data_IF_449895594989
#
_entry.id   IF_449895594989
#
_cell.length_a   1.000
_cell.length_b   1.000
_cell.length_c   1.000
_cell.angle_alpha   90.00
_cell.angle_beta   90.00
_cell.angle_gamma   90.00
#
_symmetry.space_group_name_H-M   'P 1'
#
loop_
_entity.id
_entity.type
_entity.pdbx_description
1 polymer ?
#
# COMPACT_ATOMS: atom_id res chain seq x y z
N UNK A 1 -3.52 -4.33 -3.83
CA UNK A 1 -4.32 -5.73 -3.71
C UNK A 1 -3.45 -6.81 -3.58
N UNK A 2 -2.32 -7.00 -4.15
CA UNK A 2 -1.39 -7.68 -4.44
C UNK A 2 -0.57 -7.95 -2.77
N UNK A 3 -0.18 -6.81 -2.05
CA UNK A 3 0.33 -6.69 -1.21
C UNK A 3 -0.87 -6.59 0.24
N UNK A 4 -1.70 -6.79 0.19
CA UNK A 4 -3.31 -6.86 1.49
C UNK A 4 -3.20 -8.47 0.86
N UNK A 5 -2.91 -9.55 0.15
CA UNK A 5 -3.12 -10.65 0.00
C UNK A 5 -1.61 -11.75 0.65
N UNK A 6 -0.54 -10.78 0.86
CA UNK A 6 0.72 -11.25 0.80
C UNK A 6 0.52 -10.57 2.26
N UNK A 7 0.30 -10.03 2.79
CA UNK A 7 0.07 -9.39 4.18
C UNK A 7 -1.01 -10.54 4.81
N UNK A 8 -1.93 -10.82 4.51
CA UNK A 8 -3.10 -11.83 4.86
C UNK A 8 -2.19 -13.47 4.88
N UNK A 9 -1.62 -13.71 4.07
CA UNK A 9 -0.92 -15.26 3.83
C UNK A 9 0.17 -15.34 5.06
N UNK A 10 1.23 -13.86 5.33
CA UNK A 10 2.06 -14.05 6.34
C UNK A 10 1.33 -13.97 7.33
N UNK A 11 0.49 -13.45 7.87
CA UNK A 11 -0.47 -13.61 9.32
C UNK A 11 -0.96 -14.79 9.71
N UNK A 12 -1.15 -15.54 8.56
CA UNK A 12 -1.47 -17.34 8.91
C UNK A 12 -0.33 -17.98 9.31
N UNK A 13 0.82 -17.75 9.23
CA UNK A 13 1.80 -18.40 9.84
C UNK A 13 1.91 -18.39 11.52
N UNK A 14 1.22 -16.96 11.90
CA UNK A 14 1.38 -17.02 13.48
C UNK A 14 1.03 -17.81 14.65
N UNK A 15 0.55 -19.19 14.19
CA UNK A 15 -0.69 -20.22 15.43
C UNK A 15 -0.15 -20.99 15.40
N UNK A 16 1.57 -21.19 15.51
CA UNK A 16 2.43 -21.95 16.16
C UNK A 16 3.34 -22.15 16.75
N UNK A 17 3.18 -21.20 18.02
CA UNK A 17 4.31 -20.79 19.01
C UNK A 17 3.27 -21.15 20.19
N UNK A 18 3.45 -22.53 20.67
CA UNK A 18 3.29 -23.67 21.77
C UNK A 18 3.63 -22.31 22.55
N UNK A 19 2.05 -21.55 24.00
CA UNK A 19 2.66 -20.86 24.84
C UNK A 19 2.66 -22.00 26.12
N UNK A 20 4.49 -21.91 26.55
CA UNK A 20 4.72 -22.66 27.47
C UNK A 20 4.43 -21.71 28.86
N UNK A 21 3.42 -21.81 29.42
CA UNK A 21 2.87 -21.51 30.76
C UNK A 21 3.30 -20.46 31.68
N UNK A 22 2.88 -18.76 31.12
CA UNK A 22 2.50 -17.69 31.85
C UNK A 22 1.52 -17.27 31.61
N UNK A 23 0.69 -16.75 32.65
CA UNK A 23 -0.57 -16.76 32.73
C UNK A 23 -0.43 -14.96 32.06
N UNK A 24 -0.86 -15.06 30.84
CA UNK A 24 -0.87 -13.67 29.84
C UNK A 24 -1.78 -13.25 30.25
N UNK A 25 -1.59 -12.17 30.72
CA UNK A 25 -2.60 -10.91 31.35
C UNK A 25 -3.46 -11.15 29.92
N UNK A 26 -5.02 -10.64 30.67
CA UNK A 26 -5.91 -10.37 29.82
C UNK A 26 -5.93 -9.49 28.62
N UNK A 27 -5.47 -8.48 28.84
CA UNK A 27 -5.06 -7.42 27.68
C UNK A 27 -3.83 -7.96 26.51
N UNK A 28 -3.06 -8.81 26.99
CA UNK A 28 -2.25 -9.67 25.96
C UNK A 28 -2.97 -10.52 25.06
N UNK A 29 -4.04 -11.45 25.65
CA UNK A 29 -4.60 -11.90 24.63
C UNK A 29 -5.33 -11.15 23.90
N UNK A 30 -6.26 -10.04 24.71
CA UNK A 30 -7.20 -9.46 23.76
C UNK A 30 -6.32 -9.15 22.82
N UNK A 31 -4.69 -8.16 23.14
CA UNK A 31 -4.51 -7.53 21.80
C UNK A 31 -3.74 -8.75 21.08
N UNK A 32 -3.30 -9.44 21.03
CA UNK A 32 -3.19 -10.87 20.40
C UNK A 32 -4.31 -10.82 19.17
N UNK A 33 -5.43 -11.15 19.51
CA UNK A 33 -6.75 -11.42 18.90
C UNK A 33 -7.14 -10.23 17.77
N UNK A 34 -6.72 -9.22 18.79
CA UNK A 34 -7.63 -8.47 17.64
C UNK A 34 -6.37 -7.99 16.26
N UNK A 35 -4.95 -8.66 16.84
CA UNK A 35 -4.14 -8.44 15.56
C UNK A 35 -4.08 -9.58 14.42
N UNK A 36 -4.56 -10.48 15.45
CA UNK A 36 -5.03 -11.73 14.60
C UNK A 36 -5.83 -11.61 13.28
N UNK A 37 -6.95 -11.22 14.23
CA UNK A 37 -7.65 -11.18 13.14
C UNK A 37 -8.07 -10.06 12.51
N UNK A 38 -6.78 -9.17 12.47
CA UNK A 38 -7.06 -7.72 11.71
C UNK A 38 -7.73 -6.98 11.72
N UNK A 39 -8.53 -6.96 12.80
CA UNK A 39 -9.42 -5.80 13.72
C UNK A 39 -8.96 -4.94 13.63
N UNK A 40 -8.28 -3.54 12.80
CA UNK A 40 -7.51 -2.83 12.64
C UNK A 40 -8.40 -1.12 13.41
N UNK A 41 -9.75 -1.57 13.22
CA UNK A 41 -10.66 0.03 14.27
C UNK A 41 -10.79 -0.66 15.58
N UNK A 42 -11.40 -1.89 15.84
CA UNK A 42 -11.34 -2.03 17.12
C UNK A 42 -9.45 -2.44 17.94
N UNK A 43 -9.36 -2.27 17.42
CA UNK A 43 -7.66 -1.96 17.67
C UNK A 43 -7.12 -0.45 18.08
N UNK A 44 -7.41 0.18 17.38
CA UNK A 44 -7.38 1.41 17.23
C UNK A 44 -8.12 2.12 18.34
N UNK A 45 -9.42 2.15 18.61
CA UNK A 45 -10.31 2.44 19.39
C UNK A 45 -9.77 1.82 20.82
N UNK A 46 -9.77 0.54 20.92
CA UNK A 46 -9.09 -0.28 22.71
C UNK A 46 -7.78 0.22 23.02
N UNK A 47 -6.96 0.15 22.04
CA UNK A 47 -5.26 0.14 22.42
C UNK A 47 -4.83 1.10 23.58
N UNK A 48 -5.11 2.77 23.44
CA UNK A 48 -5.11 3.63 24.17
C UNK A 48 -6.04 2.95 25.73
N UNK A 49 -6.25 2.47 25.85
CA UNK A 49 -7.18 1.86 27.08
C UNK A 49 -6.70 0.72 27.92
N UNK A 50 -5.68 -0.01 27.31
CA UNK A 50 -5.04 -1.37 27.58
C UNK A 50 -3.52 -1.58 27.31
N UNK A 51 -3.03 -0.50 26.63
CA UNK A 51 -1.73 -0.47 26.08
C UNK A 51 -0.73 -0.30 27.62
N UNK A 52 -1.23 0.39 28.76
CA UNK A 52 -0.40 0.17 29.97
C UNK A 52 -0.52 -1.08 30.58
N UNK A 53 -1.13 -1.63 30.58
CA UNK A 53 -1.49 -3.20 30.90
C UNK A 53 -0.80 -4.50 30.22
N UNK A 54 -0.46 -3.86 28.93
CA UNK A 54 0.30 -5.11 28.06
C UNK A 54 1.37 -5.10 28.36
N UNK A 55 2.16 -6.59 28.98
CA UNK A 55 3.49 -6.53 29.66
C UNK A 55 4.23 -7.41 28.90
N UNK A 56 3.89 -7.82 27.64
CA UNK A 56 4.57 -7.99 26.49
C UNK A 56 5.15 -6.93 25.47
N UNK A 57 6.61 -6.10 25.86
CA UNK A 57 6.77 -5.45 25.47
C UNK A 57 6.70 -4.97 23.50
N UNK A 58 7.06 -6.75 23.00
CA UNK A 58 6.80 -6.91 21.46
C UNK A 58 5.74 -6.94 21.23
N UNK A 59 4.42 -7.56 21.74
CA UNK A 59 3.66 -7.00 21.29
C UNK A 59 2.38 -5.92 21.23
N UNK A 60 3.39 -4.95 21.95
CA UNK A 60 3.32 -3.28 22.02
C UNK A 60 3.85 -2.77 20.88
N UNK A 61 4.96 -3.15 20.67
CA UNK A 61 5.49 -2.48 19.52
C UNK A 61 4.81 -3.01 17.89
N UNK A 62 4.59 -3.86 18.13
CA UNK A 62 3.55 -4.85 16.43
C UNK A 62 2.32 -3.92 16.84
N UNK A 63 1.52 -3.86 17.98
CA UNK A 63 0.67 -3.18 17.42
C UNK A 63 0.76 -1.17 17.21
N UNK A 64 1.64 -1.00 18.05
CA UNK A 64 2.14 0.14 17.27
C UNK A 64 2.02 0.60 15.85
N UNK A 65 3.57 -0.32 15.65
CA UNK A 65 3.75 -0.48 14.17
C UNK A 65 2.37 -0.29 13.01
N UNK A 66 1.43 -1.81 13.59
CA UNK A 66 0.62 -2.03 12.71
C UNK A 66 -0.35 -0.78 12.72
N UNK A 67 -0.65 -0.46 13.86
CA UNK A 67 -1.99 1.18 13.76
C UNK A 67 -1.21 1.85 13.63
N UNK A 68 -0.35 2.58 13.30
CA UNK A 68 0.84 3.42 12.09
C UNK A 68 0.81 3.15 11.04
N UNK A 69 1.08 1.75 10.61
CA UNK A 69 0.73 1.67 8.99
C UNK A 69 -1.04 1.72 8.50
N UNK A 70 -1.55 1.39 9.44
CA UNK A 70 -3.48 1.44 9.02
C UNK A 70 -3.99 2.72 9.55
N UNK A 71 -3.30 3.36 10.10
CA UNK A 71 -3.96 4.73 10.52
C UNK A 71 -3.22 6.02 9.42
N UNK A 72 -2.00 5.51 8.79
CA UNK A 72 -1.55 6.19 8.21
C UNK A 72 -0.44 7.53 9.13
N UNK A 73 0.39 6.59 9.78
CA UNK A 73 1.01 7.44 11.23
C UNK A 73 2.66 7.08 10.61
N UNK A 74 3.51 7.00 9.67
CA UNK A 74 4.76 6.78 8.92
C UNK A 74 5.89 6.61 10.02
N UNK A 75 6.08 7.56 10.94
CA UNK A 75 7.07 7.88 11.48
C UNK A 75 7.06 7.00 12.87
N UNK A 76 5.46 6.97 13.30
CA UNK A 76 5.46 5.63 14.49
C UNK A 76 6.08 4.92 14.06
N UNK A 77 5.22 4.02 12.81
CA UNK A 77 5.59 2.76 11.88
C UNK A 77 6.62 2.39 11.84
N UNK A 78 7.71 3.34 11.34
CA UNK A 78 9.12 2.65 11.07
C UNK A 78 9.38 2.71 12.32
N UNK A 79 9.56 3.92 13.40
CA UNK A 79 10.14 3.61 14.81
C UNK A 79 9.86 2.19 15.59
N UNK A 80 8.68 1.41 15.50
CA UNK A 80 8.44 0.82 16.03
C UNK A 80 8.97 -0.54 15.54
N UNK A 81 8.87 -0.94 14.21
CA UNK A 81 9.31 -1.48 13.33
C UNK A 81 10.79 -1.83 13.53
N UNK A 82 11.69 -0.45 13.25
CA UNK A 82 13.02 -0.58 14.00
C UNK A 82 13.80 -0.94 15.61
N UNK A 83 12.45 -0.83 15.84
CA UNK A 83 12.60 -1.41 17.60
C UNK A 83 12.29 -2.54 17.51
N UNK A 84 11.36 -3.38 16.75
CA UNK A 84 11.19 -4.64 17.04
C UNK A 84 11.91 -5.39 16.33
N UNK A 85 12.70 -4.93 15.17
CA UNK A 85 13.96 -5.57 14.32
C UNK A 85 15.29 -5.49 15.20
N UNK A 86 15.54 -4.30 16.10
CA UNK A 86 16.71 -4.22 16.52
C UNK A 86 16.66 -5.37 18.40
N UNK A 87 15.65 -5.53 18.96
CA UNK A 87 15.72 -6.09 20.18
C UNK A 87 14.68 -7.49 20.12
N UNK A 88 13.77 -8.04 19.18
CA UNK A 88 12.81 -8.98 19.23
C UNK A 88 12.79 -9.70 18.35
N UNK A 89 14.64 -9.95 16.89
CA UNK A 89 14.30 -10.75 16.25
C UNK A 89 13.46 -12.00 16.25
N UNK A 90 14.97 -12.90 17.40
CA UNK A 90 14.69 -13.90 17.86
C UNK A 90 12.96 -14.53 18.00
N UNK A 91 12.45 -13.85 19.24
CA UNK A 91 11.18 -13.82 19.34
C UNK A 91 10.08 -13.33 18.15
N UNK A 92 10.18 -12.78 17.28
CA UNK A 92 9.45 -12.48 16.39
C UNK A 92 9.60 -13.50 15.29
N UNK A 93 10.87 -14.14 15.29
CA UNK A 93 10.59 -15.17 14.17
C UNK A 93 10.23 -15.00 12.87
N UNK A 94 11.08 -15.66 11.39
CA UNK A 94 11.48 -14.97 10.32
C UNK A 94 9.94 -14.74 9.59
N UNK A 95 8.74 -15.13 9.80
CA UNK A 95 7.73 -14.53 9.44
C UNK A 95 7.33 -13.37 10.08
N UNK A 96 7.41 -13.14 10.99
CA UNK A 96 7.01 -11.65 11.19
C UNK A 96 8.24 -10.77 11.06
N UNK A 97 9.49 -11.02 11.02
CA UNK A 97 10.26 -9.74 10.32
C UNK A 97 10.19 -9.86 8.90
N UNK A 98 9.94 -10.61 8.38
CA UNK A 98 9.32 -10.38 6.61
C UNK A 98 7.98 -9.00 6.49
N UNK A 99 7.24 -9.98 7.77
CA UNK A 99 5.92 -9.09 7.52
C UNK A 99 6.73 -7.75 7.85
N UNK A 100 7.58 -7.66 8.74
CA UNK A 100 7.65 -5.97 9.09
C UNK A 100 8.62 -5.39 8.73
N UNK A 101 9.52 -5.93 7.71
CA UNK A 101 10.36 -5.27 6.52
C UNK A 101 9.34 -4.76 5.16
N UNK A 102 8.60 -5.87 4.80
CA UNK A 102 7.40 -5.55 3.97
C UNK A 102 6.66 -4.21 4.54
N UNK A 103 6.08 -4.15 5.65
CA UNK A 103 5.40 -3.09 5.82
C UNK A 103 6.49 -1.46 6.08
N UNK A 104 7.45 -1.86 6.11
CA UNK A 104 8.72 -1.00 6.45
C UNK A 104 8.88 -0.30 4.64
N UNK A 105 8.56 -1.14 4.17
CA UNK A 105 8.89 -0.91 2.87
C UNK A 105 8.06 -0.29 1.88
N UNK A 106 6.97 -0.70 2.30
CA UNK A 106 5.39 -0.26 1.76
C UNK A 106 5.33 1.80 2.59
N UNK A 107 5.72 1.55 3.38
CA UNK A 107 5.89 2.94 3.98
C UNK A 107 6.69 3.77 3.43
N UNK A 108 7.88 3.64 3.46
CA UNK A 108 9.55 4.10 3.20
C UNK A 108 8.40 4.43 1.13
N UNK A 109 8.02 3.43 0.62
CA UNK A 109 7.64 4.05 -0.87
C UNK A 109 6.68 4.78 -0.51
N UNK A 110 5.36 5.25 0.07
CA UNK A 110 4.18 5.89 0.09
C UNK A 110 4.73 6.97 0.43
N UNK A 111 6.30 6.99 1.03
CA UNK A 111 6.73 8.35 1.12
C UNK A 111 8.04 9.04 0.16
N UNK A 112 7.86 8.38 -0.72
CA UNK A 112 8.71 8.64 -2.29
C UNK A 112 10.01 8.29 -2.04
N UNK A 113 10.20 7.17 -0.70
CA UNK A 113 11.70 7.12 -0.65
C UNK A 113 12.04 5.48 -1.33
N UNK A 114 11.93 5.83 -2.40
CA UNK A 114 11.68 4.36 -3.16
C UNK A 114 12.93 3.64 -3.30
N UNK A 115 14.71 4.28 -3.33
CA UNK A 115 15.28 3.49 -3.03
C UNK A 115 15.70 2.50 -1.82
N UNK A 116 15.51 3.26 -0.88
CA UNK A 116 15.23 2.88 0.82
C UNK A 116 14.09 1.48 0.82
N UNK A 117 13.21 1.74 0.21
CA UNK A 117 12.24 0.92 -0.11
C UNK A 117 12.39 -0.65 -0.94
N UNK A 118 13.13 -0.23 -2.14
CA UNK A 118 13.74 -1.71 -2.47
C UNK A 118 14.92 -2.12 -2.04
N UNK A 119 15.70 -1.00 -0.96
CA UNK A 119 17.15 -1.87 -0.65
C UNK A 119 16.81 -3.10 0.62
N UNK A 120 15.78 -2.59 1.42
CA UNK A 120 15.40 -3.44 2.91
C UNK A 120 14.70 -4.98 2.28
N UNK A 121 13.69 -4.79 1.07
CA UNK A 121 13.53 -5.85 0.67
C UNK A 121 14.67 -6.86 0.47
N UNK A 122 15.37 -5.83 -0.78
CA UNK A 122 16.65 -6.88 -1.38
C UNK A 122 17.52 -6.96 -0.41
N UNK A 123 18.01 -6.36 0.49
CA UNK A 123 18.82 -7.02 1.52
C UNK A 123 18.24 -8.10 2.33
N UNK A 124 17.21 -8.05 2.77
CA UNK A 124 16.45 -8.96 3.35
C UNK A 124 16.31 -10.54 2.28
N UNK A 125 15.91 -10.40 1.33
CA UNK A 125 15.90 -11.17 0.43
C UNK A 125 17.47 -11.99 0.07
N UNK A 126 18.62 -11.01 -0.33
CA UNK A 126 19.90 -11.37 -0.25
C UNK A 126 20.11 -12.28 0.51
N UNK A 127 20.31 -12.08 2.59
CA UNK A 127 20.37 -12.75 3.13
C UNK A 127 19.71 -14.35 3.37
N UNK A 128 18.62 -14.51 3.13
CA UNK A 128 17.85 -15.62 2.84
C UNK A 128 18.50 -16.34 2.12
N UNK A 129 18.55 -15.98 0.99
CA UNK A 129 19.34 -16.96 -0.29
C UNK A 129 20.68 -17.31 0.23
N UNK A 130 21.52 -16.55 0.60
CA UNK A 130 22.89 -16.78 1.17
C UNK A 130 23.11 -17.84 2.57
N UNK A 131 21.67 -17.59 3.43
CA UNK A 131 21.21 -19.00 4.31
C UNK A 131 20.84 -20.33 3.99
N UNK A 132 20.33 -19.92 2.50
CA UNK A 132 19.97 -21.44 1.44
C UNK A 132 18.37 -21.70 2.17
N UNK A 133 17.41 -20.48 2.60
CA UNK A 133 16.47 -20.85 3.23
C UNK A 133 15.50 -21.05 1.54
N UNK A 134 14.68 -21.81 2.10
CA UNK A 134 13.37 -22.33 0.52
C UNK A 134 12.58 -21.60 0.92
N UNK A 135 11.88 -20.49 -0.21
CA UNK A 135 10.92 -19.92 0.26
C UNK A 135 10.45 -19.00 -1.48
N UNK A 136 9.23 -18.64 -1.59
CA UNK A 136 9.16 -18.39 -3.33
C UNK A 136 8.88 -16.75 -2.72
N UNK A 137 10.24 -16.32 -3.48
CA UNK A 137 10.99 -14.77 -3.25
C UNK A 137 10.01 -14.05 -4.35
N UNK A 138 8.99 -14.35 -5.27
CA UNK A 138 8.34 -13.99 -7.15
C UNK A 138 8.04 -12.66 -5.93
N UNK A 139 6.92 -12.66 -5.21
CA UNK A 139 6.18 -10.85 -4.47
C UNK A 139 7.29 -10.00 -4.13
N UNK A 140 8.00 -11.01 -3.23
CA UNK A 140 9.27 -9.92 -2.74
C UNK A 140 10.06 -9.06 -4.08
N UNK A 141 10.76 -9.83 -5.16
CA UNK A 141 11.09 -9.51 -5.81
C UNK A 141 9.99 -8.24 -7.01
N UNK A 142 9.59 -8.86 -7.10
CA UNK A 142 8.40 -7.94 -8.00
C UNK A 142 8.25 -6.70 -7.21
N UNK A 143 8.13 -7.15 -5.96
CA UNK A 143 8.33 -5.17 -5.28
C UNK A 143 9.54 -4.63 -5.34
N UNK A 144 10.28 -5.41 -4.80
CA UNK A 144 11.87 -4.25 -5.40
C UNK A 144 12.32 -4.47 -6.88
N UNK A 145 11.41 -5.15 -7.76
CA UNK A 145 11.83 -3.97 -9.29
C UNK A 145 10.32 -3.26 -9.08
N UNK A 146 9.71 -3.12 -8.67
CA UNK A 146 8.64 -1.92 -8.88
C UNK A 146 9.42 -0.90 -8.20
N UNK A 147 10.32 -1.22 -6.92
CA UNK A 147 10.59 -0.04 -6.11
C UNK A 147 11.77 0.69 -7.08
N UNK A 148 12.75 -0.30 -7.64
CA UNK A 148 14.02 -0.08 -7.95
C UNK A 148 13.96 1.27 -9.60
N UNK A 149 12.46 0.86 -10.21
CA UNK A 149 12.24 1.80 -11.27
C UNK A 149 12.02 2.89 -10.89
N UNK A 150 11.72 3.52 -9.78
CA UNK A 150 11.42 5.05 -9.03
C UNK A 150 12.87 5.29 -8.23
N UNK A 151 14.07 4.81 -8.04
CA UNK A 151 14.98 4.85 -7.40
C UNK A 151 15.55 5.62 -7.50
N UNK A 152 15.48 6.92 -8.59
CA UNK A 152 16.36 7.74 -9.08
C UNK A 152 14.92 9.24 -9.22
N UNK A 153 14.10 8.58 -9.01
CA UNK A 153 12.57 9.42 -9.49
C UNK A 153 12.75 10.84 -7.84
N UNK A 154 12.42 11.94 -8.05
CA UNK A 154 11.93 12.44 -6.94
C UNK A 154 10.76 12.01 -6.17
N UNK A 155 11.25 12.39 -4.65
CA UNK A 155 9.70 11.91 -4.10
C UNK A 155 8.55 12.43 -4.27
N UNK A 156 7.64 11.35 -4.35
CA UNK A 156 6.30 12.01 -4.27
C UNK A 156 6.02 13.18 -3.03
N UNK A 157 5.41 13.91 -3.05
CA UNK A 157 4.94 15.18 -1.81
C UNK A 157 3.84 15.71 -2.13
N UNK A 158 3.36 15.94 -0.96
CA UNK A 158 1.88 16.65 -0.72
C UNK A 158 1.80 17.73 -0.09
N UNK A 159 1.16 18.65 -0.87
CA UNK A 159 0.68 20.08 -0.43
C UNK A 159 -0.17 20.15 0.15
N UNK A 160 -0.44 20.27 1.50
CA UNK A 160 -1.73 20.77 2.04
C UNK A 160 -1.90 22.24 2.07
N UNK A 161 -3.40 22.54 2.41
CA UNK A 161 -3.91 23.40 2.48
C UNK A 161 -3.51 24.30 4.07
N UNK A 162 -3.64 25.80 4.49
CA UNK A 162 -3.57 25.84 5.90
C UNK A 162 -4.96 25.79 6.11
N UNK A 163 -5.72 25.39 6.03
CA UNK A 163 -7.09 25.50 6.15
C UNK A 163 -7.60 24.30 5.61
N UNK A 164 -8.93 24.02 6.75
CA UNK A 164 -9.17 22.59 6.39
C UNK A 164 -9.97 23.01 4.96
N UNK A 165 -10.07 21.57 3.83
CA UNK A 165 -10.60 21.81 2.77
C UNK A 165 -11.35 20.94 2.94
N UNK A 166 -12.92 20.70 1.33
CA UNK A 166 -13.96 20.35 1.61
C UNK A 166 -13.43 19.84 0.06
N UNK A 167 -13.40 18.46 -0.36
CA UNK A 167 -13.63 18.20 -1.52
C UNK A 167 -14.80 17.50 -1.42
N UNK A 168 -15.14 18.11 -2.93
CA UNK A 168 -16.65 17.31 -3.32
C UNK A 168 -16.68 15.63 -4.26
N UNK A 169 -17.51 14.80 -3.61
CA UNK A 169 -16.96 13.62 -4.10
C UNK A 169 -18.80 13.50 -4.82
N UNK A 170 -18.75 13.14 -6.16
CA UNK A 170 -19.94 12.69 -6.50
C UNK A 170 -19.94 10.81 -6.55
N UNK A 171 -21.29 10.65 -6.76
CA UNK A 171 -21.35 8.83 -7.22
C UNK A 171 -22.17 9.02 -8.50
N UNK A 172 -21.70 7.96 -9.26
CA UNK A 172 -21.93 7.71 -10.89
C UNK A 172 -22.28 6.71 -11.11
N UNK A 173 -22.89 5.81 -12.13
CA UNK A 173 -22.62 4.80 -12.24
C UNK A 173 -21.71 4.20 -13.07
N UNK A 174 -21.13 2.86 -13.39
CA UNK A 174 -20.19 2.89 -14.35
C UNK A 174 -20.78 1.74 -15.16
N UNK A 175 -20.69 1.83 -16.38
CA UNK A 175 -21.20 0.56 -17.32
C UNK A 175 -20.27 -0.54 -17.56
N UNK A 176 -19.85 -1.54 -17.17
CA UNK A 176 -18.79 -2.15 -17.51
C UNK A 176 -19.10 -3.20 -18.67
N UNK A 177 -18.78 -3.45 -19.57
CA UNK A 177 -18.87 -4.07 -20.76
C UNK A 177 -18.31 -5.63 -20.31
N UNK A 178 -18.78 -6.28 -19.93
CA UNK A 178 -18.39 -8.03 -19.50
C UNK A 178 -18.60 -8.75 -21.03
N UNK A 179 -17.90 -9.96 -20.92
CA UNK A 179 -17.73 -10.94 -22.00
C UNK A 179 -19.40 -11.46 -22.26
N UNK A 180 -20.08 -11.31 -23.54
CA UNK A 180 -21.09 -11.68 -24.02
C UNK A 180 -22.23 -10.26 -23.71
N UNK A 181 -21.98 -9.26 -24.17
CA UNK A 181 -23.08 -8.34 -24.11
C UNK A 181 -23.48 -8.05 -23.03
N UNK A 182 -23.48 -8.72 -21.62
CA UNK A 182 -23.87 -8.38 -20.09
C UNK A 182 -23.12 -7.03 -19.56
N UNK A 183 -24.28 -5.85 -19.47
CA UNK A 183 -24.04 -4.83 -18.86
C UNK A 183 -23.91 -5.17 -17.50
N UNK A 184 -22.68 -4.72 -16.62
CA UNK A 184 -22.60 -4.32 -15.30
C UNK A 184 -22.86 -3.12 -15.09
N UNK A 185 -23.76 -3.10 -14.38
CA UNK A 185 -23.63 -1.22 -13.31
C UNK A 185 -23.15 -1.37 -11.93
N UNK A 186 -22.13 -0.61 -12.00
CA UNK A 186 -21.50 -0.35 -10.68
C UNK A 186 -21.62 1.03 -10.51
N UNK A 187 -21.69 1.43 -9.38
CA UNK A 187 -21.72 2.71 -8.61
C UNK A 187 -19.57 2.50 -8.43
N UNK A 188 -19.47 4.19 -8.64
CA UNK A 188 -17.68 4.49 -8.07
C UNK A 188 -17.91 5.64 -7.57
N UNK A 189 -16.89 6.44 -6.73
CA UNK A 189 -16.91 7.60 -6.09
C UNK A 189 -15.81 8.70 -7.40
N UNK A 190 -16.59 9.40 -7.30
CA UNK A 190 -15.63 10.28 -8.56
C UNK A 190 -15.27 11.58 -7.58
N UNK A 191 -13.77 11.93 -7.87
CA UNK A 191 -13.61 13.26 -7.73
C UNK A 191 -12.81 14.47 -8.62
N UNK A 192 -12.78 15.59 -8.51
CA UNK A 192 -12.29 16.32 -10.12
C UNK A 192 -11.46 16.76 -9.37
N UNK A 193 -9.85 16.36 -10.47
CA UNK A 193 -8.72 17.01 -10.34
C UNK A 193 -8.47 17.90 -11.81
N UNK A 194 -7.39 18.30 -11.20
CA UNK A 194 -6.34 19.76 -12.01
C UNK A 194 -5.09 18.99 -12.28
N UNK A 195 -5.12 18.91 -14.04
CA UNK A 195 -3.91 18.44 -14.69
C UNK A 195 -3.24 19.60 -15.56
N UNK A 196 -1.93 20.30 -15.74
CA UNK A 196 -2.09 21.18 -16.56
C UNK A 196 -2.87 21.90 -16.46
N UNK A 197 -3.92 22.99 -15.82
CA UNK A 197 -4.85 23.75 -15.36
C UNK A 197 -6.04 23.05 -16.35
N UNK A 198 -6.18 21.95 -16.47
CA UNK A 198 -7.02 21.35 -17.18
C UNK A 198 -8.49 20.52 -16.14
N UNK A 199 -9.27 20.67 -16.08
CA UNK A 199 -10.23 19.50 -15.20
C UNK A 199 -10.91 18.46 -15.27
N UNK A 200 -10.18 17.40 -15.07
CA UNK A 200 -10.92 16.15 -14.86
C UNK A 200 -11.69 15.42 -14.43
N UNK A 201 -12.45 14.28 -14.77
CA UNK A 201 -12.92 13.20 -13.17
C UNK A 201 -12.12 11.57 -12.93
N UNK A 202 -11.89 11.86 -12.41
CA UNK A 202 -11.04 10.65 -11.90
C UNK A 202 -11.77 9.98 -10.99
N UNK A 203 -11.71 8.58 -10.77
CA UNK A 203 -12.23 7.31 -9.56
C UNK A 203 -11.39 8.07 -8.58
N UNK A 204 -11.84 7.75 -7.31
CA UNK A 204 -11.66 7.49 -5.99
C UNK A 204 -11.57 6.33 -5.99
N UNK A 205 -10.93 5.91 -5.47
CA UNK A 205 -10.64 3.75 -5.40
C UNK A 205 -9.46 3.79 -4.32
N UNK A 206 -10.39 3.36 -3.08
CA UNK A 206 -8.89 3.17 -1.95
C UNK A 206 -9.05 1.87 -2.00
N UNK A 207 -9.49 1.16 -3.08
CA UNK A 207 -8.46 -0.32 -2.85
C UNK A 207 -7.64 -0.79 -3.73
N UNK A 208 -7.16 0.07 -4.36
CA UNK A 208 -5.86 0.18 -5.30
C UNK A 208 -5.00 0.70 -4.60
N UNK A 209 -3.78 0.05 -5.69
CA UNK A 209 -2.33 -0.15 -4.53
C UNK A 209 -1.52 1.71 -5.59
N UNK A 210 -2.06 1.77 -6.59
CA UNK A 210 -1.36 2.58 -7.34
C UNK A 210 -2.29 3.44 -8.05
N UNK A 211 -1.50 4.45 -8.89
CA UNK A 211 -2.59 5.61 -9.99
C UNK A 211 -2.72 4.83 -10.92
N UNK A 212 -3.90 4.94 -11.43
CA UNK A 212 -3.59 4.29 -12.85
C UNK A 212 -4.48 4.91 -14.25
N UNK A 213 -3.71 5.00 -15.09
CA UNK A 213 -3.91 5.35 -16.04
C UNK A 213 -4.48 5.05 -17.44
N UNK A 214 -5.46 5.04 -18.73
CA UNK A 214 -5.12 5.04 -19.62
C UNK A 214 -3.63 5.25 -20.83
N UNK A 215 -3.34 4.81 -21.82
CA UNK A 215 -2.19 5.46 -22.44
C UNK A 215 -2.47 6.50 -23.14
N UNK A 216 -3.74 6.98 -23.57
CA UNK A 216 -4.39 7.93 -24.07
C UNK A 216 -4.28 9.40 -22.95
N UNK A 217 -4.60 9.22 -22.00
CA UNK A 217 -4.94 9.94 -21.34
C UNK A 217 -3.37 10.87 -20.17
N UNK A 218 -2.40 9.45 -20.28
CA UNK A 218 -0.59 9.47 -19.70
C UNK A 218 -0.24 10.29 -20.77
N UNK A 219 -0.08 10.24 -21.93
CA UNK A 219 0.03 11.31 -23.03
C UNK A 219 -0.02 12.55 -23.08
N UNK A 220 -1.93 12.66 -22.75
CA UNK A 220 -3.04 14.00 -22.66
C UNK A 220 -1.79 15.03 -21.60
N UNK A 221 -1.57 14.21 -20.43
CA UNK A 221 -0.99 15.09 -19.43
C UNK A 221 0.29 15.50 -19.29
N UNK A 222 1.15 14.53 -20.18
CA UNK A 222 2.34 14.49 -20.14
C UNK A 222 3.10 13.93 -19.42
N UNK A 223 2.59 12.49 -19.04
CA UNK A 223 3.62 11.47 -17.84
C UNK A 223 5.09 10.98 -18.41
N UNK A 224 5.84 11.63 -18.15
CA UNK A 224 7.35 11.05 -18.13
C UNK A 224 7.20 9.79 -17.96
N UNK A 225 7.44 8.68 -19.32
CA UNK A 225 7.92 7.33 -18.86
C UNK A 225 9.14 6.78 -18.32
N UNK A 226 8.98 6.07 -17.33
CA UNK A 226 10.06 5.40 -16.64
C UNK A 226 10.62 4.19 -17.13
N UNK A 227 9.62 3.05 -17.31
CA UNK A 227 9.34 2.07 -18.00
C UNK A 227 8.67 1.38 -18.97
N UNK A 228 8.94 0.29 -19.19
CA UNK A 228 8.00 0.08 -20.85
C UNK A 228 7.10 -1.19 -20.42
N UNK A 229 7.77 -2.27 -19.44
CA UNK A 229 7.27 -3.56 -19.05
C UNK A 229 6.84 -3.47 -17.80
N UNK A 230 5.58 -3.56 -17.04
CA UNK A 230 5.29 -3.65 -16.12
C UNK A 230 4.36 -4.87 -16.23
N UNK A 231 4.64 -5.95 -15.64
CA UNK A 231 3.14 -6.77 -14.76
C UNK A 231 2.52 -6.40 -13.76
N UNK A 232 1.26 -5.82 -14.18
CA UNK A 232 -0.34 -5.39 -13.43
C UNK A 232 -0.88 -7.00 -12.79
N UNK A 233 -1.19 -7.33 -11.62
CA UNK A 233 -1.75 -8.11 -11.37
C UNK A 233 -2.86 -8.01 -10.23
N UNK A 234 -3.72 -7.94 -10.66
CA UNK A 234 -4.90 -7.54 -10.16
C UNK A 234 -6.23 -8.76 -10.41
N UNK A 235 -7.96 -8.39 -10.73
CA UNK A 235 -8.45 -9.88 -11.13
C UNK A 235 -7.71 -10.30 -12.75
N UNK A 236 -7.21 -9.57 -13.44
CA UNK A 236 -6.13 -10.01 -14.42
C UNK A 236 -4.85 -9.31 -14.60
N UNK A 237 -4.09 -10.67 -15.11
CA UNK A 237 -2.44 -10.12 -15.10
C UNK A 237 -3.07 -8.99 -17.11
N UNK A 238 -2.18 -7.99 -16.46
CA UNK A 238 -2.20 -6.87 -17.80
C UNK A 238 -0.76 -6.41 -17.67
N UNK A 239 -0.37 -5.92 -19.02
CA UNK A 239 0.95 -5.69 -19.11
C UNK A 239 0.88 -4.14 -19.40
N UNK A 240 1.34 -3.25 -18.64
CA UNK A 240 2.00 -2.11 -18.35
C UNK A 240 3.01 -1.03 -18.34
N UNK A 241 2.79 -0.14 -18.38
CA UNK A 241 4.14 1.06 -18.37
C UNK A 241 3.96 1.59 -17.27
N UNK A 242 5.21 2.20 -16.49
CA UNK A 242 5.33 2.99 -15.32
C UNK A 242 5.79 4.52 -15.44
N UNK A 243 5.22 5.55 -15.13
CA UNK A 243 5.61 6.79 -15.44
C UNK A 243 5.50 7.78 -14.15
N UNK A 244 5.84 9.06 -14.47
CA UNK A 244 5.78 10.11 -13.39
C UNK A 244 5.00 11.37 -13.60
N UNK A 245 3.70 11.29 -12.94
CA UNK A 245 3.12 12.28 -13.40
C UNK A 245 3.56 13.73 -12.31
N UNK A 246 3.74 14.99 -12.70
CA UNK A 246 4.99 16.01 -12.58
C UNK A 246 3.92 16.65 -11.09
N UNK A 247 2.84 17.03 -11.56
CA UNK A 247 1.36 17.07 -10.83
C UNK A 247 0.19 16.97 -10.96
N UNK A 248 -0.55 17.25 -9.96
CA UNK A 248 -2.49 17.00 -9.88
C UNK A 248 -2.65 17.56 -8.59
N UNK A 249 -3.52 18.19 -8.64
CA UNK A 249 -4.56 18.79 -8.18
C UNK A 249 -5.97 18.27 -7.44
N UNK A 250 -6.13 18.18 -6.23
CA UNK A 250 -7.50 18.08 -5.91
C UNK A 250 -8.32 19.03 -4.77
N UNK A 251 -8.78 19.63 -5.38
CA UNK A 251 -9.55 21.04 -4.37
C UNK A 251 -8.03 21.55 -4.26
N UNK A 252 -8.35 22.08 -3.12
CA UNK A 252 -6.67 22.43 -2.76
C UNK A 252 -5.55 21.87 -2.67
N UNK A 253 -5.41 20.67 -2.48
CA UNK A 253 -4.35 19.96 -2.33
C UNK A 253 -3.49 19.94 -4.14
N UNK A 254 -2.32 19.73 -3.40
CA UNK A 254 -1.45 19.49 -4.65
C UNK A 254 -0.94 18.39 -4.55
N UNK A 255 -0.50 17.11 -5.66
CA UNK A 255 0.00 16.00 -5.09
C UNK A 255 1.32 16.15 -6.37
N UNK A 256 2.69 16.34 -6.33
CA UNK A 256 3.49 16.34 -6.76
C UNK A 256 4.29 14.50 -6.97
N UNK A 257 5.02 14.59 -8.65
CA UNK A 257 5.60 13.29 -8.47
C UNK A 257 5.17 12.09 -8.31
N UNK A 258 3.82 11.97 -8.72
CA UNK A 258 2.70 10.82 -8.73
C UNK A 258 3.50 9.56 -9.48
N UNK A 259 3.92 8.78 -8.41
CA UNK A 259 4.10 7.47 -9.84
C UNK A 259 2.61 6.85 -10.37
N UNK A 260 2.74 6.39 -11.82
CA UNK A 260 1.81 6.33 -12.24
C UNK A 260 2.06 4.79 -13.00
N UNK A 261 1.04 4.46 -12.98
CA UNK A 261 1.01 2.48 -13.92
C UNK A 261 -0.19 2.94 -15.16
N UNK A 262 0.70 3.30 -15.93
CA UNK A 262 -0.17 3.08 -17.71
C UNK A 262 -0.35 1.99 -18.22
N UNK A 263 -2.01 1.78 -18.30
CA UNK A 263 -2.80 0.66 -18.76
C UNK A 263 -2.55 0.90 -20.32
N UNK A 264 -1.91 -0.19 -20.99
CA UNK A 264 -1.93 -0.49 -22.54
C UNK A 264 -2.88 -1.35 -22.57
N UNK A 265 -4.00 -2.20 -22.28
CA UNK A 265 -4.54 -2.51 -22.55
C UNK A 265 -6.28 -1.83 -22.67
N UNK A 266 -6.41 -2.03 -23.87
CA UNK A 266 -7.79 -1.26 -24.63
C UNK A 266 -9.46 -1.48 -23.90
N UNK A 267 -8.85 -2.93 -23.27
CA UNK A 267 -10.32 -3.45 -22.46
C UNK A 267 -10.89 -2.35 -21.77
N UNK A 268 -9.96 -1.93 -20.96
CA UNK A 268 -9.96 -0.86 -19.63
C UNK A 268 -10.78 0.08 -20.13
N UNK A 269 -10.36 0.80 -21.46
CA UNK A 269 -10.68 2.42 -21.91
C UNK A 269 -12.24 1.78 -22.52
N UNK A 270 -12.81 0.90 -22.49
CA UNK A 270 -14.53 0.64 -22.62
C UNK A 270 -15.22 1.14 -21.65
N UNK A 271 -14.60 1.21 -20.20
CA UNK A 271 -15.48 1.94 -19.57
C UNK A 271 -15.24 3.37 -20.09
N UNK A 272 -16.42 3.86 -20.68
CA UNK A 272 -17.13 4.95 -21.41
C UNK A 272 -16.63 6.45 -19.95
N UNK A 273 -15.96 7.18 -20.44
CA UNK A 273 -15.82 8.29 -19.80
C UNK A 273 -14.25 8.62 -18.38
N UNK A 274 -13.64 7.48 -18.22
CA UNK A 274 -13.15 7.12 -17.22
C UNK A 274 -11.66 7.04 -17.87
N UNK A 275 -10.90 8.68 -17.46
CA UNK A 275 -9.47 8.65 -18.10
C UNK A 275 -8.44 8.35 -16.84
N UNK A 276 -8.70 8.15 -15.14
CA UNK A 276 -7.82 7.80 -14.57
C UNK A 276 -8.90 7.25 -13.36
N UNK A 277 -7.85 6.47 -12.65
CA UNK A 277 -8.34 5.97 -11.29
C UNK A 277 -7.25 6.35 -10.61
N UNK A 278 -7.97 7.09 -9.52
CA UNK A 278 -7.40 7.65 -8.53
C UNK A 278 -7.01 6.58 -7.20
N UNK A 279 -5.62 6.64 -6.25
CA UNK A 279 -5.25 5.98 -5.47
C UNK A 279 -4.14 6.62 -4.43
N UNK A 280 -4.17 6.40 -3.05
CA UNK A 280 -3.42 6.72 -2.84
C UNK A 280 -2.77 8.02 -2.22
N UNK A 281 -3.84 9.14 -1.82
CA UNK A 281 -2.91 10.30 -1.60
C UNK A 281 -3.41 10.28 0.01
#
# INVERSE_FOLDING_TARGET
MIYMKLIKYLFYIFMLLGVTGVWAQKSDIRLGKLLNNGDWFTLEEEYPMIKDSVQTPMLRLMSEALLGYYFNRPDETITCVDSLLQHYQAELGLGNIASMLLVKSIVEANRGNYAVAADILKDFTSQLREQGVAMDYTQIDEAVQFYDRFRNCPPMSIELPQKNTVIAMSNDSIRLNIKNDTVQRGTSMYVSITVNSKQYKAIFDTGASTTFMSEAFAKKTGVRLIADSLQIHGGITVYGQSGILDSMQIGDIIVRNIPITINKDTTLNKVEDIDLSLIHI
#
